data_IF_993626741021
#
_entry.id   IF_993626741021
#
_cell.length_a   1.000
_cell.length_b   1.000
_cell.length_c   1.000
_cell.angle_alpha   90.00
_cell.angle_beta   90.00
_cell.angle_gamma   90.00
#
_symmetry.space_group_name_H-M   'P 1'
#
loop_
_entity.id
_entity.type
_entity.pdbx_description
1 polymer ?
#
# COMPACT_ATOMS: atom_id res chain seq x y z
N UNK A 1 42.58 -48.88 -54.57
CA UNK A 1 43.36 -49.14 -53.08
C UNK A 1 42.85 -48.34 -52.22
N UNK A 2 42.34 -46.58 -52.33
CA UNK A 2 42.11 -45.70 -51.44
C UNK A 2 40.73 -46.20 -50.57
N UNK A 3 40.01 -47.16 -51.55
CA UNK A 3 39.18 -47.49 -50.22
C UNK A 3 39.02 -48.71 -49.45
N UNK A 4 40.45 -49.47 -49.76
CA UNK A 4 40.46 -50.57 -48.91
C UNK A 4 41.47 -50.40 -47.43
N UNK A 5 42.61 -48.98 -48.13
CA UNK A 5 43.72 -48.62 -46.66
C UNK A 5 42.71 -48.05 -45.90
N UNK A 6 41.03 -47.12 -46.41
CA UNK A 6 40.27 -46.34 -45.51
C UNK A 6 39.56 -47.32 -44.25
N UNK A 7 39.33 -48.34 -44.75
CA UNK A 7 38.44 -49.31 -44.16
C UNK A 7 39.24 -50.14 -43.07
N UNK A 8 40.43 -50.48 -43.90
CA UNK A 8 40.93 -51.46 -42.35
C UNK A 8 42.03 -50.18 -41.33
N UNK A 9 42.03 -49.02 -42.14
CA UNK A 9 42.54 -47.75 -40.73
C UNK A 9 41.20 -47.36 -39.87
N UNK A 10 40.18 -47.62 -40.55
CA UNK A 10 39.07 -47.15 -39.68
C UNK A 10 38.52 -48.68 -38.54
N UNK A 11 38.54 -50.13 -39.28
CA UNK A 11 38.81 -50.69 -38.38
C UNK A 11 39.21 -51.46 -37.18
N UNK A 12 40.88 -50.92 -37.22
CA UNK A 12 42.08 -50.65 -36.49
C UNK A 12 41.63 -49.50 -35.33
N UNK A 13 41.63 -48.69 -35.67
CA UNK A 13 41.53 -47.49 -34.81
C UNK A 13 40.37 -46.79 -34.46
N UNK A 14 39.22 -46.51 -34.85
CA UNK A 14 37.85 -46.44 -34.67
C UNK A 14 37.22 -46.78 -33.16
N UNK A 15 37.36 -48.11 -33.31
CA UNK A 15 36.62 -49.04 -32.12
C UNK A 15 36.94 -48.59 -30.58
N UNK A 16 37.91 -47.63 -30.03
CA UNK A 16 38.45 -47.19 -28.85
C UNK A 16 37.48 -46.06 -28.40
N UNK A 17 36.23 -45.70 -29.06
CA UNK A 17 35.85 -44.30 -28.69
C UNK A 17 34.57 -44.19 -27.31
N UNK A 18 34.47 -45.35 -26.31
CA UNK A 18 34.16 -45.16 -25.29
C UNK A 18 34.71 -45.85 -24.05
N UNK A 19 35.60 -44.76 -23.64
CA UNK A 19 36.26 -44.45 -22.20
C UNK A 19 37.19 -43.70 -22.43
N UNK A 20 37.18 -42.29 -21.29
CA UNK A 20 38.43 -42.03 -21.25
C UNK A 20 39.05 -42.17 -20.25
N UNK A 21 39.91 -43.10 -20.70
CA UNK A 21 41.21 -43.72 -20.32
C UNK A 21 42.47 -43.88 -21.18
N UNK A 22 42.95 -42.64 -20.40
CA UNK A 22 44.46 -42.87 -20.61
C UNK A 22 45.24 -43.83 -21.19
N UNK A 23 45.24 -44.77 -20.98
CA UNK A 23 45.90 -46.06 -21.56
C UNK A 23 46.58 -46.21 -22.29
N UNK A 24 47.41 -46.37 -23.19
CA UNK A 24 47.88 -46.89 -24.55
C UNK A 24 47.54 -47.93 -24.80
N UNK A 25 46.51 -47.77 -26.00
CA UNK A 25 45.69 -48.78 -26.45
C UNK A 25 47.26 -49.83 -27.03
N UNK A 26 46.73 -51.18 -26.68
CA UNK A 26 47.74 -52.40 -26.98
C UNK A 26 47.54 -52.26 -28.67
N UNK A 27 46.96 -51.49 -29.56
CA UNK A 27 47.01 -51.64 -30.95
C UNK A 27 48.48 -50.71 -31.31
N UNK A 28 48.30 -49.54 -30.74
CA UNK A 28 49.20 -48.64 -30.51
C UNK A 28 50.74 -49.28 -29.89
N UNK A 29 50.89 -49.88 -28.64
CA UNK A 29 51.92 -50.83 -28.34
C UNK A 29 52.77 -51.53 -29.38
N UNK A 30 51.62 -52.25 -30.23
CA UNK A 30 51.81 -53.67 -31.22
C UNK A 30 52.51 -52.47 -32.73
N UNK A 31 52.07 -51.27 -32.97
CA UNK A 31 52.93 -50.28 -33.96
C UNK A 31 54.16 -50.27 -33.59
N UNK A 32 54.36 -49.45 -32.36
CA UNK A 32 55.31 -48.98 -31.57
C UNK A 32 56.54 -50.43 -32.07
N UNK A 33 55.97 -51.30 -31.23
CA UNK A 33 56.98 -52.42 -31.42
C UNK A 33 57.12 -52.78 -32.86
N UNK A 34 56.23 -52.33 -33.91
CA UNK A 34 56.39 -52.93 -35.66
C UNK A 34 57.80 -52.09 -35.78
N UNK A 35 57.58 -50.38 -34.86
CA UNK A 35 58.62 -49.53 -35.64
C UNK A 35 59.52 -50.00 -34.94
N UNK A 36 59.92 -50.31 -33.54
CA UNK A 36 61.38 -50.51 -32.96
C UNK A 36 62.01 -51.75 -33.53
N UNK A 37 61.18 -52.82 -34.16
CA UNK A 37 61.88 -54.34 -34.85
C UNK A 37 61.86 -53.55 -35.90
N UNK A 38 61.48 -52.71 -37.13
CA UNK A 38 62.41 -52.07 -38.40
C UNK A 38 63.74 -51.01 -37.95
N UNK A 39 63.94 -50.67 -36.94
CA UNK A 39 65.41 -49.88 -36.60
C UNK A 39 65.86 -51.06 -36.32
N UNK A 40 65.34 -51.91 -35.56
CA UNK A 40 66.43 -53.55 -35.10
C UNK A 40 66.75 -53.70 -36.60
N UNK A 41 66.05 -54.58 -37.56
CA UNK A 41 65.74 -54.28 -38.81
C UNK A 41 66.79 -54.00 -39.84
N UNK A 42 67.06 -52.84 -39.49
CA UNK A 42 68.25 -51.72 -40.28
C UNK A 42 68.94 -51.90 -39.77
N UNK A 43 69.74 -52.21 -38.47
CA UNK A 43 71.14 -51.79 -37.66
C UNK A 43 71.32 -53.67 -38.16
N UNK A 44 70.61 -54.72 -38.58
CA UNK A 44 71.14 -56.21 -38.76
C UNK A 44 71.15 -56.56 -40.33
N UNK A 45 70.38 -55.35 -40.96
CA UNK A 45 70.52 -55.33 -42.50
C UNK A 45 72.15 -55.10 -42.96
N UNK A 46 72.87 -54.33 -42.20
CA UNK A 46 73.72 -53.91 -42.42
C UNK A 46 75.16 -55.04 -42.69
N UNK A 47 75.23 -55.75 -41.25
CA UNK A 47 76.11 -57.00 -41.56
C UNK A 47 75.63 -58.21 -42.51
N UNK A 48 74.50 -57.85 -42.26
CA UNK A 48 73.64 -59.15 -43.29
C UNK A 48 74.20 -59.35 -44.58
N UNK A 49 73.77 -57.69 -45.32
CA UNK A 49 73.39 -57.79 -46.91
C UNK A 49 75.45 -57.20 -46.78
N UNK A 50 76.00 -56.70 -46.00
CA UNK A 50 77.69 -56.10 -46.16
C UNK A 50 78.23 -57.04 -46.24
N UNK A 51 78.46 -58.38 -46.07
CA UNK A 51 79.18 -59.70 -45.59
C UNK A 51 80.17 -59.59 -46.68
N UNK A 52 81.26 -60.54 -47.31
CA UNK A 52 81.67 -60.62 -48.24
C UNK A 52 81.80 -61.66 -48.78
N UNK A 53 80.37 -62.42 -48.61
CA UNK A 53 80.10 -63.85 -48.83
C UNK A 53 78.70 -63.71 -49.50
N UNK A 54 77.77 -62.13 -49.42
CA UNK A 54 76.95 -61.87 -50.66
C UNK A 54 77.10 -61.48 -51.67
N UNK A 55 78.11 -60.45 -51.44
CA UNK A 55 78.70 -59.63 -52.25
C UNK A 55 80.28 -60.48 -53.42
N UNK A 56 79.67 -60.94 -54.15
CA UNK A 56 80.80 -61.16 -55.52
C UNK A 56 80.84 -60.83 -56.58
N UNK A 57 79.93 -59.55 -56.76
CA UNK A 57 79.35 -58.95 -57.81
C UNK A 57 80.06 -57.64 -57.84
N UNK A 58 80.60 -57.07 -56.58
CA UNK A 58 81.20 -55.45 -57.10
C UNK A 58 82.57 -55.08 -55.65
N UNK A 59 83.32 -55.21 -56.77
CA UNK A 59 84.69 -54.57 -56.34
C UNK A 59 84.72 -53.47 -55.36
N UNK A 60 85.35 -53.13 -54.21
CA UNK A 60 85.14 -52.04 -53.62
C UNK A 60 86.45 -51.19 -53.98
N UNK A 61 86.74 -50.40 -54.94
CA UNK A 61 87.83 -49.50 -55.13
C UNK A 61 87.04 -48.26 -55.47
N UNK A 62 85.96 -47.79 -55.43
CA UNK A 62 84.98 -46.25 -55.68
C UNK A 62 84.37 -46.12 -53.90
N UNK A 63 84.93 -45.42 -53.02
CA UNK A 63 84.17 -45.28 -52.09
C UNK A 63 83.02 -44.56 -51.85
N UNK A 64 82.05 -44.72 -53.31
CA UNK A 64 80.56 -44.21 -53.34
C UNK A 64 79.33 -45.32 -52.97
N UNK A 65 79.68 -46.69 -53.45
CA UNK A 65 79.14 -47.06 -53.75
C UNK A 65 78.14 -48.10 -52.30
N UNK A 66 79.36 -48.26 -51.38
CA UNK A 66 79.13 -48.30 -50.39
C UNK A 66 78.06 -47.48 -49.04
N UNK A 67 77.72 -46.51 -49.16
CA UNK A 67 77.05 -45.54 -48.69
C UNK A 67 75.46 -45.47 -49.54
N UNK A 68 75.80 -45.47 -50.99
CA UNK A 68 74.45 -45.77 -51.21
C UNK A 68 74.25 -47.19 -51.25
N UNK A 69 74.65 -48.26 -51.09
CA UNK A 69 74.15 -49.88 -50.83
C UNK A 69 74.01 -49.86 -49.17
N UNK A 70 74.50 -49.40 -47.98
CA UNK A 70 74.08 -49.12 -46.63
C UNK A 70 72.69 -48.38 -46.91
N UNK A 71 73.09 -47.31 -47.67
CA UNK A 71 71.61 -46.07 -47.68
C UNK A 71 70.36 -46.90 -47.96
N UNK A 72 70.79 -47.41 -49.47
CA UNK A 72 69.88 -48.31 -50.09
C UNK A 72 68.95 -49.42 -49.21
N UNK A 73 69.45 -50.19 -48.49
CA UNK A 73 68.88 -51.27 -47.68
C UNK A 73 68.85 -50.64 -46.58
N UNK A 74 69.12 -49.73 -45.57
CA UNK A 74 68.48 -49.01 -44.39
C UNK A 74 67.62 -48.21 -44.48
N UNK A 75 67.41 -47.53 -45.77
CA UNK A 75 66.69 -46.20 -46.08
C UNK A 75 65.10 -46.64 -45.79
N UNK A 76 64.66 -48.15 -46.37
CA UNK A 76 63.30 -48.17 -46.61
C UNK A 76 62.72 -48.67 -45.29
N UNK A 77 63.87 -49.40 -44.41
CA UNK A 77 63.24 -49.51 -43.14
C UNK A 77 63.10 -48.52 -42.09
N UNK A 78 64.04 -47.67 -42.12
CA UNK A 78 64.19 -46.16 -41.34
C UNK A 78 62.74 -45.36 -41.74
N UNK A 79 62.13 -45.21 -43.37
CA UNK A 79 61.74 -44.66 -44.18
C UNK A 79 60.13 -45.16 -43.67
N UNK A 80 59.77 -46.44 -43.17
CA UNK A 80 59.17 -47.29 -42.88
C UNK A 80 58.56 -47.09 -41.62
N UNK A 81 59.81 -47.08 -40.44
CA UNK A 81 59.29 -46.34 -38.82
C UNK A 81 59.07 -45.47 -38.82
N UNK A 82 59.86 -44.47 -39.57
CA UNK A 82 59.38 -43.10 -39.44
C UNK A 82 57.86 -43.05 -39.88
N UNK A 83 57.84 -43.43 -41.02
CA UNK A 83 55.71 -43.14 -41.56
C UNK A 83 55.17 -43.97 -40.27
N UNK A 84 55.34 -44.95 -39.83
CA UNK A 84 54.41 -45.49 -39.02
C UNK A 84 54.93 -44.51 -37.56
N UNK A 85 56.32 -43.61 -37.15
CA UNK A 85 56.00 -43.16 -35.87
C UNK A 85 55.12 -42.01 -36.22
N UNK A 86 55.38 -41.27 -37.29
CA UNK A 86 55.03 -40.12 -37.90
C UNK A 86 53.35 -39.99 -37.97
N UNK A 87 52.93 -41.32 -38.43
CA UNK A 87 51.29 -41.49 -38.19
C UNK A 87 50.74 -42.05 -36.71
N UNK A 88 51.51 -42.11 -35.91
CA UNK A 88 50.92 -42.83 -34.43
C UNK A 88 51.49 -41.21 -33.94
N UNK A 89 51.79 -40.19 -33.91
CA UNK A 89 51.93 -38.77 -33.77
C UNK A 89 50.80 -38.03 -34.26
N UNK A 90 50.34 -37.76 -35.83
CA UNK A 90 49.06 -37.37 -35.96
C UNK A 90 47.74 -37.87 -35.59
N UNK A 91 48.29 -39.12 -35.04
CA UNK A 91 46.84 -39.84 -34.43
C UNK A 91 46.80 -39.70 -33.10
N UNK A 92 47.83 -39.42 -32.53
CA UNK A 92 47.33 -38.79 -30.88
C UNK A 92 47.21 -37.54 -30.69
N UNK A 93 47.58 -36.44 -32.01
CA UNK A 93 47.46 -35.06 -31.94
C UNK A 93 45.87 -34.87 -32.90
N UNK A 94 45.66 -36.00 -33.23
CA UNK A 94 43.64 -36.08 -33.76
C UNK A 94 43.24 -36.21 -32.24
N UNK A 95 43.11 -37.09 -31.64
CA UNK A 95 42.44 -37.90 -30.94
C UNK A 95 42.72 -36.75 -29.38
N UNK A 96 43.79 -36.17 -29.02
CA UNK A 96 43.99 -34.96 -28.08
C UNK A 96 42.97 -33.64 -28.55
N UNK A 97 43.19 -33.31 -30.01
CA UNK A 97 42.04 -31.88 -30.38
C UNK A 97 40.75 -32.62 -30.07
N UNK A 98 40.16 -33.57 -30.08
CA UNK A 98 39.38 -34.18 -30.02
C UNK A 98 38.71 -34.47 -28.70
N UNK A 99 39.87 -34.66 -27.90
CA UNK A 99 39.60 -34.48 -26.17
C UNK A 99 39.64 -33.16 -25.39
N UNK A 100 39.91 -32.39 -26.47
CA UNK A 100 40.08 -31.00 -25.95
C UNK A 100 39.21 -30.38 -26.53
N UNK A 101 38.78 -30.71 -27.46
CA UNK A 101 36.78 -30.14 -27.86
C UNK A 101 35.55 -30.46 -27.30
N UNK A 102 35.60 -31.98 -26.95
CA UNK A 102 34.71 -32.53 -25.92
C UNK A 102 35.21 -31.81 -24.58
N UNK A 103 36.20 -31.26 -23.96
CA UNK A 103 36.25 -31.26 -22.08
C UNK A 103 35.86 -30.19 -22.08
N UNK A 104 35.98 -28.74 -23.75
CA UNK A 104 35.63 -27.32 -24.00
C UNK A 104 34.26 -27.42 -23.81
N UNK A 105 34.01 -28.26 -24.80
CA UNK A 105 32.24 -28.08 -24.74
C UNK A 105 31.19 -28.40 -23.38
N UNK A 106 32.43 -29.42 -22.52
CA UNK A 106 31.82 -29.70 -21.49
C UNK A 106 31.85 -28.47 -20.72
N UNK A 107 32.57 -27.90 -20.22
CA UNK A 107 33.12 -26.49 -19.92
C UNK A 107 32.03 -25.45 -19.99
N UNK A 108 31.88 -25.41 -21.51
CA UNK A 108 30.71 -24.42 -21.83
C UNK A 108 29.29 -24.53 -21.26
N UNK A 109 29.19 -25.76 -21.65
CA UNK A 109 27.47 -26.23 -21.13
C UNK A 109 27.98 -26.17 -19.43
N UNK A 110 28.63 -26.59 -18.85
CA UNK A 110 28.64 -26.34 -17.17
C UNK A 110 28.69 -24.89 -16.33
N UNK A 111 29.44 -24.20 -17.02
CA UNK A 111 29.23 -22.63 -17.25
C UNK A 111 27.93 -21.99 -17.30
N UNK A 112 27.12 -22.19 -18.49
CA UNK A 112 26.00 -22.29 -18.99
C UNK A 112 24.76 -22.44 -17.88
N UNK A 113 24.93 -23.97 -17.38
CA UNK A 113 24.37 -24.30 -16.24
C UNK A 113 24.09 -23.90 -15.07
N UNK A 114 25.08 -23.19 -14.47
CA UNK A 114 25.94 -22.65 -13.41
C UNK A 114 25.67 -21.13 -13.72
N UNK A 115 25.69 -20.54 -14.68
CA UNK A 115 25.03 -18.99 -15.11
C UNK A 115 23.43 -19.14 -14.99
N UNK A 116 22.79 -20.17 -15.91
CA UNK A 116 21.52 -19.75 -15.78
C UNK A 116 20.82 -20.31 -14.12
N UNK A 117 21.73 -21.01 -13.36
CA UNK A 117 21.24 -21.02 -11.99
C UNK A 117 20.89 -19.96 -11.45
N UNK A 118 22.31 -19.26 -11.24
CA UNK A 118 22.69 -18.30 -10.63
C UNK A 118 21.57 -17.14 -10.96
N UNK A 119 21.11 -16.89 -12.29
CA UNK A 119 20.28 -16.26 -12.23
C UNK A 119 18.70 -16.15 -12.09
N UNK A 120 18.32 -17.73 -11.85
CA UNK A 120 17.19 -18.07 -11.19
C UNK A 120 17.36 -17.98 -9.57
N UNK A 121 18.25 -17.93 -8.83
CA UNK A 121 18.38 -17.26 -7.66
C UNK A 121 18.13 -16.04 -7.45
N UNK A 122 18.88 -15.23 -8.53
CA UNK A 122 18.73 -14.04 -8.02
C UNK A 122 17.39 -13.55 -8.23
N UNK A 123 16.79 -13.91 -9.49
CA UNK A 123 15.42 -13.32 -9.50
C UNK A 123 14.27 -13.58 -7.98
N UNK A 124 14.84 -15.19 -7.70
CA UNK A 124 13.87 -15.40 -6.71
C UNK A 124 14.68 -14.71 -5.42
N UNK A 125 15.65 -14.24 -5.22
CA UNK A 125 16.24 -13.55 -4.45
C UNK A 125 14.92 -11.98 -4.16
N UNK A 126 15.13 -11.43 -5.53
CA UNK A 126 14.65 -10.17 -5.81
C UNK A 126 12.62 -9.87 -5.58
N UNK A 127 12.54 -11.22 -6.15
CA UNK A 127 10.80 -11.27 -6.11
C UNK A 127 10.90 -11.72 -4.12
N UNK A 128 11.72 -12.40 -3.52
CA UNK A 128 11.71 -12.38 -2.05
C UNK A 128 11.88 -11.11 -1.35
N UNK A 129 12.74 -10.48 -1.81
CA UNK A 129 12.56 -9.00 -0.92
C UNK A 129 11.71 -7.94 -1.24
N UNK A 130 11.16 -7.84 -2.86
CA UNK A 130 9.72 -7.06 -2.88
C UNK A 130 8.84 -7.61 -2.24
N UNK A 131 8.58 -9.11 -1.82
CA UNK A 131 7.68 -9.96 -1.00
C UNK A 131 7.51 -9.40 0.33
N UNK A 132 8.87 -8.92 0.92
CA UNK A 132 9.57 -8.94 1.88
C UNK A 132 8.62 -7.34 2.50
N UNK A 133 9.41 -6.48 1.66
CA UNK A 133 8.66 -4.72 1.59
C UNK A 133 7.71 -4.53 1.42
N UNK A 134 6.81 -5.73 0.72
CA UNK A 134 5.24 -5.67 0.64
C UNK A 134 4.75 -5.58 1.71
N UNK A 135 5.28 -7.05 2.76
CA UNK A 135 4.46 -7.17 3.59
C UNK A 135 4.67 -6.09 5.10
N UNK A 136 5.89 -5.66 5.07
CA UNK A 136 6.65 -4.47 6.26
C UNK A 136 5.42 -3.39 6.02
N UNK A 137 5.59 -3.11 4.77
CA UNK A 137 4.02 -1.75 4.23
C UNK A 137 2.80 -2.24 4.97
N UNK A 138 2.48 -3.62 4.17
CA UNK A 138 1.02 -3.87 4.42
C UNK A 138 0.66 -3.92 6.60
N UNK A 139 1.84 -4.66 7.21
CA UNK A 139 1.95 -4.56 8.63
C UNK A 139 1.58 -2.88 9.01
N UNK A 140 2.86 -2.05 8.47
CA UNK A 140 2.44 -0.37 8.93
C UNK A 140 1.33 -0.23 8.84
N UNK A 141 0.49 -0.39 7.25
CA UNK A 141 -0.48 0.23 6.99
C UNK A 141 -1.69 -0.08 7.83
N UNK A 142 -2.02 -1.65 8.36
CA UNK A 142 -2.75 -2.46 9.64
C UNK A 142 -2.81 -1.40 10.57
N UNK A 143 -1.53 -1.29 11.21
CA UNK A 143 -1.19 -0.32 12.51
C UNK A 143 -2.10 0.86 12.69
N UNK A 144 -1.49 1.83 11.60
CA UNK A 144 -2.37 2.96 10.88
C UNK A 144 -3.86 2.86 10.70
N UNK A 145 -4.19 2.02 10.03
CA UNK A 145 -5.77 1.68 9.98
C UNK A 145 -6.35 1.46 11.20
N UNK A 146 -5.55 0.55 12.33
CA UNK A 146 -6.12 0.32 13.57
C UNK A 146 -6.22 2.19 14.41
N UNK A 147 -5.46 2.74 14.24
CA UNK A 147 -5.11 4.17 14.80
C UNK A 147 -6.44 5.13 13.96
N UNK A 148 -6.56 5.60 12.72
CA UNK A 148 -7.50 6.01 12.19
C UNK A 148 -9.18 5.47 12.94
N UNK A 149 -9.21 4.10 12.99
CA UNK A 149 -10.42 3.39 13.22
C UNK A 149 -10.88 3.89 14.07
N UNK A 150 -9.96 4.10 15.40
CA UNK A 150 -10.25 4.47 16.86
C UNK A 150 -10.12 6.10 16.51
N UNK A 151 -10.13 6.97 15.99
CA UNK A 151 -10.34 8.18 15.73
C UNK A 151 -11.66 8.67 15.23
N UNK A 152 -11.88 7.36 14.22
CA UNK A 152 -13.16 8.18 13.62
C UNK A 152 -14.28 7.68 14.52
N UNK A 153 -14.13 6.52 15.03
CA UNK A 153 -14.91 5.80 16.23
C UNK A 153 -15.43 7.42 17.61
N UNK A 154 -14.00 7.93 17.65
CA UNK A 154 -14.11 8.44 18.64
C UNK A 154 -14.65 10.54 18.20
N UNK A 155 -14.46 10.50 17.11
CA UNK A 155 -14.92 11.68 16.42
C UNK A 155 -16.45 11.58 16.49
N UNK A 156 -17.02 10.12 15.79
CA UNK A 156 -18.28 9.84 15.55
C UNK A 156 -19.32 9.92 16.91
N UNK A 157 -18.88 9.49 18.21
CA UNK A 157 -19.09 9.58 19.20
C UNK A 157 -19.76 10.99 19.39
N UNK A 158 -18.64 12.16 19.57
CA UNK A 158 -18.41 13.26 19.80
C UNK A 158 -19.50 14.05 18.66
N UNK A 159 -19.89 13.37 17.12
CA UNK A 159 -20.50 14.00 16.72
C UNK A 159 -21.88 13.69 16.75
N UNK A 160 -22.45 12.63 17.59
CA UNK A 160 -23.67 12.13 17.85
C UNK A 160 -24.13 12.84 18.61
N UNK A 161 -23.07 12.88 19.98
CA UNK A 161 -23.69 13.55 21.42
C UNK A 161 -23.97 15.24 21.12
N UNK A 162 -23.16 15.54 20.29
CA UNK A 162 -23.09 17.01 19.95
C UNK A 162 -24.69 17.14 18.94
N UNK A 163 -25.46 15.95 17.90
CA UNK A 163 -26.68 16.35 17.48
C UNK A 163 -27.21 15.99 18.60
N UNK A 164 -27.32 14.74 19.34
CA UNK A 164 -27.92 14.70 20.51
C UNK A 164 -28.65 16.34 21.63
N UNK A 165 -27.96 16.73 21.71
CA UNK A 165 -27.81 17.67 22.61
C UNK A 165 -28.38 19.01 22.02
N UNK A 166 -28.00 19.16 20.85
CA UNK A 166 -28.89 20.31 19.83
C UNK A 166 -30.25 19.89 19.71
N UNK A 167 -30.54 18.34 19.71
CA UNK A 167 -31.65 18.24 19.46
C UNK A 167 -32.64 18.58 20.76
N UNK A 168 -32.28 18.16 21.77
CA UNK A 168 -33.05 18.22 22.86
C UNK A 168 -32.56 19.19 23.59
N UNK A 169 -31.91 20.37 23.59
CA UNK A 169 -31.54 21.67 23.91
C UNK A 169 -30.95 22.67 22.61
N UNK A 170 -31.99 22.70 21.93
CA UNK A 170 -31.43 23.57 21.06
C UNK A 170 -31.12 25.34 20.89
N UNK A 171 -31.89 25.50 22.17
CA UNK A 171 -31.22 27.12 22.75
C UNK A 171 -30.41 27.22 23.37
N UNK A 172 -29.69 26.16 23.74
CA UNK A 172 -27.78 25.95 24.47
C UNK A 172 -26.88 26.10 23.55
N UNK A 173 -25.86 26.57 23.67
CA UNK A 173 -24.68 27.01 22.92
C UNK A 173 -23.61 25.27 22.96
N UNK A 174 -23.93 24.29 22.16
CA UNK A 174 -23.09 23.52 22.03
C UNK A 174 -22.01 23.13 21.40
N UNK A 175 -20.83 23.26 22.08
CA UNK A 175 -19.40 22.93 21.41
C UNK A 175 -18.89 21.24 21.24
N UNK A 176 -18.54 21.44 19.50
CA UNK A 176 -18.29 20.50 19.01
C UNK A 176 -16.49 20.18 19.00
N UNK A 177 -15.53 19.90 20.20
CA UNK A 177 -14.22 19.55 20.40
C UNK A 177 -13.72 19.03 19.50
N UNK A 178 -12.69 19.42 18.90
CA UNK A 178 -12.11 19.39 17.38
C UNK A 178 -11.17 18.30 17.92
N UNK A 179 -10.78 17.48 17.29
CA UNK A 179 -9.41 16.53 17.32
C UNK A 179 -8.69 17.05 16.40
N UNK A 180 -7.36 17.05 15.99
CA UNK A 180 -6.26 16.59 14.51
C UNK A 180 -6.61 15.43 13.64
N UNK A 181 -6.13 15.70 12.75
CA UNK A 181 -6.88 14.72 12.05
C UNK A 181 -5.21 14.08 10.73
N UNK A 182 -4.42 14.23 12.17
CA UNK A 182 -2.85 13.97 11.53
C UNK A 182 -2.29 12.54 11.04
N UNK A 183 -2.92 12.05 11.32
CA UNK A 183 -2.83 10.40 10.98
C UNK A 183 -3.40 10.19 9.54
N UNK A 184 -4.28 10.53 9.08
CA UNK A 184 -4.64 10.11 7.63
C UNK A 184 -3.73 10.67 6.64
N UNK A 185 -2.86 11.79 7.05
CA UNK A 185 -1.75 11.91 6.31
C UNK A 185 -0.46 11.07 5.86
N UNK A 186 -0.39 10.34 6.98
CA UNK A 186 0.73 9.64 7.08
C UNK A 186 0.44 8.42 6.38
N UNK A 187 -0.60 7.80 6.46
CA UNK A 187 -1.07 6.77 4.94
C UNK A 187 -0.81 6.87 3.85
N UNK A 188 -1.22 8.49 3.70
CA UNK A 188 -1.03 8.57 2.36
C UNK A 188 0.87 8.68 1.57
N UNK A 189 1.66 8.74 2.72
CA UNK A 189 3.40 8.52 2.65
C UNK A 189 3.72 7.61 2.59
N UNK A 190 2.90 5.88 2.84
CA UNK A 190 3.24 4.95 2.37
C UNK A 190 2.88 4.70 0.75
N UNK A 191 4.00 3.91 0.20
CA UNK A 191 4.10 3.33 -0.75
C UNK A 191 3.08 2.78 -1.62
N UNK A 192 2.13 3.71 -2.16
CA UNK A 192 1.01 2.95 -3.03
C UNK A 192 1.21 2.02 -3.59
N UNK A 193 2.06 2.02 -4.52
CA UNK A 193 3.11 0.62 -5.45
C UNK A 193 2.79 -0.49 -4.76
N UNK A 194 3.67 -0.67 -3.52
CA UNK A 194 4.30 -1.33 -3.09
C UNK A 194 2.87 -2.06 -1.95
N UNK A 195 1.93 -1.16 -1.38
CA UNK A 195 0.70 -1.71 -0.62
C UNK A 195 -0.23 -2.44 -1.82
N UNK A 196 0.09 -2.18 -3.53
CA UNK A 196 -0.55 -3.05 -3.90
C UNK A 196 -0.10 -4.18 -4.55
N UNK A 197 1.08 -4.21 -4.66
CA UNK A 197 1.75 -5.45 -5.09
C UNK A 197 1.69 -6.56 -3.07
N UNK A 198 1.39 -5.56 -2.57
CA UNK A 198 1.02 -6.50 -1.21
C UNK A 198 0.01 -7.36 -1.37
N UNK A 199 -1.26 -6.84 -1.72
CA UNK A 199 -2.26 -7.04 -1.99
C UNK A 199 -2.12 -8.02 -3.07
N UNK A 200 -1.27 -7.99 -4.00
CA UNK A 200 -1.46 -9.21 -5.02
C UNK A 200 -0.51 -10.38 -4.85
N UNK A 201 0.74 -10.35 -4.41
CA UNK A 201 1.27 -11.11 -3.43
C UNK A 201 0.95 -12.36 -2.43
N UNK A 202 -0.19 -11.83 -1.32
CA UNK A 202 -0.68 -12.58 -0.81
C UNK A 202 -1.76 -12.50 -0.96
N UNK A 203 -2.62 -12.32 -1.88
CA UNK A 203 -3.50 -12.78 -2.64
C UNK A 203 -5.03 -11.79 -1.55
N UNK A 204 -4.69 -10.96 -0.96
CA UNK A 204 -6.01 -10.24 -0.70
C UNK A 204 -7.15 -9.96 -1.68
N UNK A 205 -8.68 -10.35 -1.26
CA UNK A 205 -9.70 -10.73 -2.18
C UNK A 205 -9.50 -9.19 -3.26
N UNK A 206 -10.72 -9.52 -3.99
CA UNK A 206 -10.75 -8.38 -5.46
C UNK A 206 -9.65 -7.29 -5.21
N UNK A 207 -8.62 -7.48 -5.62
CA UNK A 207 -7.04 -6.96 -4.90
C UNK A 207 -7.66 -5.41 -5.57
N UNK A 208 -7.77 -5.30 -7.25
CA UNK A 208 -7.69 -3.95 -7.80
C UNK A 208 -9.34 -2.78 -6.91
N UNK A 209 -10.08 -3.74 -7.09
CA UNK A 209 -11.10 -3.11 -5.92
C UNK A 209 -11.27 -2.54 -4.64
N UNK A 210 -10.54 -3.79 -3.80
CA UNK A 210 -10.50 -3.16 -2.37
C UNK A 210 -9.43 -2.04 -2.16
N UNK A 211 -8.26 -2.33 -3.13
CA UNK A 211 -7.29 -1.10 -2.95
C UNK A 211 -7.90 -0.09 -3.26
N UNK A 212 -8.42 -0.34 -4.58
CA UNK A 212 -9.23 1.48 -4.92
C UNK A 212 -10.15 1.98 -3.62
N UNK A 213 -10.92 1.08 -3.30
CA UNK A 213 -11.82 1.07 -2.31
C UNK A 213 -10.91 2.03 -0.93
N UNK A 214 -10.14 1.78 -0.50
CA UNK A 214 -9.39 1.58 0.60
C UNK A 214 -9.03 3.39 0.45
N UNK A 215 -7.96 3.52 -0.73
CA UNK A 215 -7.54 4.55 -0.63
C UNK A 215 -8.82 6.11 -1.06
N UNK A 216 -9.65 5.30 -1.42
CA UNK A 216 -11.33 6.36 -1.64
C UNK A 216 -11.59 7.04 -0.67
N UNK A 217 -11.52 5.92 0.40
CA UNK A 217 -11.94 5.90 2.17
C UNK A 217 -11.11 6.92 2.63
N UNK A 218 -9.73 6.75 2.55
CA UNK A 218 -8.64 7.49 2.67
C UNK A 218 -8.85 8.84 2.47
N UNK A 219 -8.68 9.08 1.37
CA UNK A 219 -8.78 10.68 0.39
C UNK A 219 -10.06 11.63 0.82
N UNK A 220 -11.03 10.62 1.58
CA UNK A 220 -12.70 10.85 1.66
C UNK A 220 -12.84 11.39 3.36
N UNK A 221 -11.96 10.79 3.82
CA UNK A 221 -12.11 11.04 5.51
C UNK A 221 -11.89 12.47 6.04
N UNK A 222 -10.19 12.94 5.62
CA UNK A 222 -9.85 14.34 5.68
C UNK A 222 -11.21 15.19 5.45
N UNK A 223 -11.50 15.00 4.20
CA UNK A 223 -12.29 16.13 3.54
C UNK A 223 -13.63 16.18 4.09
N UNK A 224 -14.47 15.10 4.62
CA UNK A 224 -15.52 15.17 5.35
C UNK A 224 -15.37 15.72 6.56
N UNK A 225 -14.41 15.61 7.35
CA UNK A 225 -14.21 16.12 8.12
C UNK A 225 -14.11 17.81 8.52
N UNK A 226 -13.53 18.13 7.85
CA UNK A 226 -13.22 19.64 7.39
C UNK A 226 -14.24 20.05 7.20
N UNK A 227 -15.01 19.90 5.82
CA UNK A 227 -16.51 20.41 5.64
C UNK A 227 -16.99 19.85 6.53
N UNK A 228 -17.45 18.99 7.47
CA UNK A 228 -18.57 19.01 8.56
C UNK A 228 -18.17 19.64 9.55
N UNK A 229 -16.58 20.09 10.28
CA UNK A 229 -16.52 21.22 11.49
C UNK A 229 -16.61 22.35 10.51
N UNK A 230 -16.47 22.97 9.42
CA UNK A 230 -17.19 23.73 9.24
C UNK A 230 -18.30 24.38 9.01
N UNK A 231 -19.53 23.61 8.52
CA UNK A 231 -20.73 23.72 8.40
C UNK A 231 -21.10 24.24 10.41
N UNK A 232 -20.69 23.11 10.91
CA UNK A 232 -20.80 23.18 12.61
C UNK A 232 -20.68 24.54 12.94
N UNK A 233 -19.27 25.20 12.39
CA UNK A 233 -18.76 26.43 12.83
C UNK A 233 -19.43 27.40 12.32
N UNK A 234 -20.23 27.26 11.35
CA UNK A 234 -21.31 28.31 10.49
C UNK A 234 -22.75 28.53 10.93
N UNK A 235 -22.82 27.22 11.51
CA UNK A 235 -23.96 27.18 12.05
C UNK A 235 -24.22 27.89 13.57
N UNK A 236 -23.07 27.58 14.40
CA UNK A 236 -22.77 28.22 15.81
C UNK A 236 -22.99 29.89 15.65
N UNK A 237 -22.05 30.26 14.74
CA UNK A 237 -21.80 31.86 14.19
C UNK A 237 -23.44 32.16 14.40
N UNK A 238 -24.00 31.97 13.32
CA UNK A 238 -25.58 32.13 12.87
C UNK A 238 -26.41 32.02 14.06
N UNK A 239 -26.14 30.74 14.85
CA UNK A 239 -27.42 30.86 15.76
C UNK A 239 -27.23 31.53 17.01
N UNK A 240 -25.91 32.22 16.95
CA UNK A 240 -25.27 33.25 17.87
C UNK A 240 -25.82 34.81 17.48
N UNK A 241 -25.75 35.14 16.24
CA UNK A 241 -26.18 36.45 15.54
C UNK A 241 -27.59 36.40 16.05
N UNK A 242 -28.14 35.10 15.10
CA UNK A 242 -29.87 35.14 15.25
C UNK A 242 -30.20 35.37 17.08
N UNK A 243 -29.84 34.77 18.30
CA UNK A 243 -30.05 34.89 19.38
C UNK A 243 -29.86 36.29 19.78
N UNK A 244 -28.66 37.07 19.28
CA UNK A 244 -28.53 38.42 19.69
C UNK A 244 -29.44 39.50 19.29
N UNK A 245 -29.76 39.26 18.02
CA UNK A 245 -30.48 39.74 17.53
C UNK A 245 -32.29 39.76 18.04
N UNK A 246 -32.75 38.56 18.23
CA UNK A 246 -33.59 38.56 19.32
C UNK A 246 -33.69 39.18 20.38
N UNK A 247 -32.16 39.44 21.18
CA UNK A 247 -32.03 39.58 22.75
C UNK A 247 -32.38 41.07 22.05
N UNK A 248 -32.08 42.00 21.30
CA UNK A 248 -32.24 43.15 20.76
C UNK A 248 -33.27 43.64 20.81
N UNK A 249 -34.39 42.85 19.85
CA UNK A 249 -35.89 43.10 19.65
C UNK A 249 -36.77 43.10 21.31
N UNK A 250 -35.82 41.96 22.34
CA UNK A 250 -36.69 41.61 23.39
C UNK A 250 -36.31 42.98 24.08
N UNK A 251 -35.00 44.17 23.99
CA UNK A 251 -34.71 44.71 24.79
C UNK A 251 -35.51 46.19 24.05
N UNK A 252 -36.23 46.42 22.94
CA UNK A 252 -37.00 47.26 22.10
C UNK A 252 -38.40 46.59 22.52
N UNK A 253 -38.48 45.43 22.65
CA UNK A 253 -40.12 45.20 23.52
C UNK A 253 -40.46 46.08 24.90
N UNK A 254 -39.43 45.56 25.40
CA UNK A 254 -39.42 46.22 27.18
C UNK A 254 -39.45 47.53 26.82
N UNK A 255 -38.48 48.64 26.15
CA UNK A 255 -38.94 50.01 26.44
C UNK A 255 -40.22 50.45 25.55
N UNK A 256 -40.75 49.80 24.29
CA UNK A 256 -41.98 49.90 24.15
C UNK A 256 -43.06 50.42 25.66
N UNK A 257 -42.70 49.01 26.43
CA UNK A 257 -43.44 48.73 27.87
C UNK A 257 -43.27 49.77 28.50
N UNK A 258 -41.95 49.85 29.03
CA UNK A 258 -41.70 51.58 29.45
C UNK A 258 -42.44 52.30 29.20
N UNK A 259 -42.31 52.96 27.82
CA UNK A 259 -43.06 54.00 27.32
C UNK A 259 -44.31 53.91 27.46
N UNK A 260 -45.09 52.64 27.04
CA UNK A 260 -46.54 52.62 27.68
C UNK A 260 -46.34 53.33 29.00
N UNK A 261 -45.95 52.67 30.25
CA UNK A 261 -46.28 52.79 31.43
C UNK A 261 -46.07 54.61 31.88
N UNK A 262 -45.29 54.80 31.14
CA UNK A 262 -45.12 56.99 31.18
C UNK A 262 -46.62 57.34 30.62
N UNK A 263 -47.31 56.90 29.41
CA UNK A 263 -48.75 57.47 29.49
C UNK A 263 -49.39 57.16 29.98
N UNK A 264 -49.48 56.40 31.17
CA UNK A 264 -50.56 56.27 32.81
C UNK A 264 -49.52 56.79 33.41
N UNK A 265 -48.95 58.12 33.78
CA UNK A 265 -48.40 58.73 34.84
C UNK A 265 -49.21 59.02 36.07
N UNK A 266 -49.36 58.41 37.20
CA UNK A 266 -50.13 58.54 37.83
C UNK A 266 -51.29 57.51 38.19
N UNK A 267 -51.35 56.96 37.15
CA UNK A 267 -52.69 55.81 36.84
C UNK A 267 -51.67 54.01 36.87
N UNK A 268 -51.05 53.87 37.64
CA UNK A 268 -50.40 52.67 37.59
C UNK A 268 -51.06 51.41 38.27
N UNK A 269 -51.99 51.23 38.30
CA UNK A 269 -53.10 50.69 38.23
C UNK A 269 -54.20 50.21 37.03
N UNK A 270 -53.64 51.18 36.01
CA UNK A 270 -54.88 51.04 35.13
C UNK A 270 -54.43 49.36 34.79
N UNK A 271 -54.82 48.26 33.94
CA UNK A 271 -54.73 47.82 33.48
C UNK A 271 -53.43 47.34 32.73
N UNK A 272 -54.00 48.06 31.35
CA UNK A 272 -51.95 48.27 30.79
C UNK A 272 -51.31 48.65 31.30
N UNK A 273 -51.43 49.38 32.01
CA UNK A 273 -49.78 49.75 32.83
C UNK A 273 -49.44 48.04 33.70
N UNK A 274 -50.26 47.59 34.43
CA UNK A 274 -50.16 46.62 35.34
C UNK A 274 -49.41 45.53 33.74
N UNK A 275 -49.73 45.27 32.94
CA UNK A 275 -49.49 44.32 32.03
C UNK A 275 -48.42 44.34 31.36
N UNK A 276 -48.22 45.84 31.16
CA UNK A 276 -46.49 46.56 30.62
C UNK A 276 -45.58 45.99 31.69
N UNK A 277 -45.91 46.36 32.90
CA UNK A 277 -45.14 46.31 34.40
C UNK A 277 -44.73 45.22 34.65
N UNK A 278 -45.93 44.18 34.71
CA UNK A 278 -45.60 42.88 34.81
C UNK A 278 -44.22 41.99 33.99
N UNK A 279 -44.78 42.66 32.55
CA UNK A 279 -43.79 42.14 31.51
C UNK A 279 -42.78 42.57 31.95
N UNK A 280 -41.90 43.37 32.18
CA UNK A 280 -40.49 44.31 32.65
C UNK A 280 -39.85 43.40 34.01
N UNK A 281 -41.30 43.14 34.71
CA UNK A 281 -40.51 42.28 36.14
C UNK A 281 -40.09 41.42 35.51
N UNK A 282 -41.04 40.15 34.58
CA UNK A 282 -41.03 38.78 34.26
C UNK A 282 -39.17 38.82 33.66
N UNK A 283 -39.30 39.83 32.82
CA UNK A 283 -37.98 39.80 32.26
C UNK A 283 -36.82 39.66 32.77
N UNK A 284 -36.64 40.71 34.03
CA UNK A 284 -36.04 40.62 35.07
C UNK A 284 -35.39 39.01 35.71
N UNK A 285 -36.68 38.55 36.33
CA UNK A 285 -36.75 37.49 36.83
C UNK A 285 -36.30 36.49 36.34
N UNK A 286 -36.06 36.10 34.66
CA UNK A 286 -35.53 35.39 34.08
C UNK A 286 -33.92 35.00 33.43
N UNK A 287 -34.27 36.88 33.59
CA UNK A 287 -32.39 36.88 33.64
C UNK A 287 -31.79 36.82 35.04
N UNK A 288 -32.08 37.17 35.95
CA UNK A 288 -31.73 36.86 37.46
C UNK A 288 -31.64 35.06 37.63
N UNK A 289 -32.60 34.50 37.03
CA UNK A 289 -32.32 32.85 37.24
C UNK A 289 -30.94 32.18 36.81
N UNK A 290 -30.93 33.11 35.60
CA UNK A 290 -29.35 33.00 34.94
C UNK A 290 -27.55 32.93 35.56
N UNK A 291 -28.40 33.87 36.61
CA UNK A 291 -27.08 34.31 37.71
C UNK A 291 -27.12 33.83 39.13
N UNK A 292 -25.60 33.28 39.64
CA UNK A 292 -25.64 32.78 40.82
C UNK A 292 -25.86 34.36 41.91
N UNK A 293 -25.95 33.93 43.16
CA UNK A 293 -26.14 35.04 44.14
C UNK A 293 -25.03 35.89 44.22
N UNK A 294 -23.99 35.70 43.49
CA UNK A 294 -22.76 36.60 43.15
C UNK A 294 -22.52 37.04 42.13
N UNK A 295 -23.57 37.20 40.94
CA UNK A 295 -23.46 37.65 39.64
C UNK A 295 -22.55 36.71 39.00
N UNK A 296 -22.40 34.94 38.90
CA UNK A 296 -22.03 34.79 38.30
C UNK A 296 -22.45 34.23 37.10
N UNK A 297 -22.45 34.00 36.10
CA UNK A 297 -23.66 33.00 34.84
C UNK A 297 -23.01 32.13 34.71
N UNK A 298 -24.43 31.12 35.89
CA UNK A 298 -24.65 29.71 35.87
C UNK A 298 -24.86 28.82 34.84
N UNK A 299 -26.04 29.49 33.71
CA UNK A 299 -27.13 29.32 32.48
C UNK A 299 -27.14 29.78 30.99
N UNK A 300 -27.06 30.09 30.08
CA UNK A 300 -27.46 31.19 29.26
C UNK A 300 -29.06 31.36 29.68
N UNK A 301 -29.78 32.26 29.36
CA UNK A 301 -30.95 32.86 29.12
C UNK A 301 -31.56 31.52 28.44
N UNK A 302 -32.66 31.08 28.92
CA UNK A 302 -33.43 30.04 28.52
C UNK A 302 -34.59 31.27 27.52
N UNK A 303 -34.24 30.94 26.56
CA UNK A 303 -35.45 31.50 25.29
C UNK A 303 -36.62 30.80 25.41
N UNK A 304 -36.76 29.80 25.97
CA UNK A 304 -38.01 28.87 26.07
C UNK A 304 -38.63 29.75 27.35
N UNK A 305 -38.34 29.70 28.12
CA UNK A 305 -38.77 31.13 29.26
C UNK A 305 -39.07 31.95 28.70
N UNK A 306 -38.62 32.86 28.05
CA UNK A 306 -38.95 34.05 27.46
C UNK A 306 -39.73 33.79 26.84
N UNK A 307 -39.55 32.78 25.75
CA UNK A 307 -41.49 32.72 25.19
C UNK A 307 -42.69 32.54 26.14
N UNK A 308 -42.55 31.71 27.01
CA UNK A 308 -43.77 31.26 27.04
C UNK A 308 -43.98 32.16 28.67
N UNK A 309 -43.08 32.64 29.56
CA UNK A 309 -43.37 33.02 30.53
C UNK A 309 -43.43 34.52 30.37
N UNK A 310 -43.08 35.23 29.64
CA UNK A 310 -43.02 36.79 29.18
C UNK A 310 -43.80 37.49 28.04
N UNK A 311 -43.44 36.78 26.49
CA UNK A 311 -44.08 36.95 25.42
C UNK A 311 -45.60 36.54 25.50
N UNK A 312 -45.58 35.15 25.65
CA UNK A 312 -46.83 34.36 25.63
C UNK A 312 -47.62 34.22 26.24
N UNK A 313 -47.07 34.90 28.15
CA UNK A 313 -48.46 35.35 28.68
C UNK A 313 -48.76 37.13 28.58
N UNK A 314 -47.55 38.26 28.09
CA UNK A 314 -48.24 39.34 27.70
C UNK A 314 -49.28 39.57 27.17
N UNK A 315 -48.88 38.94 25.61
CA UNK A 315 -50.06 38.25 24.79
C UNK A 315 -51.51 38.14 24.99
N UNK A 316 -51.22 37.11 25.71
CA UNK A 316 -52.68 36.67 26.44
C UNK A 316 -53.33 37.80 27.46
N UNK A 317 -52.84 37.86 28.13
CA UNK A 317 -53.01 39.19 29.53
C UNK A 317 -53.89 40.40 28.34
N UNK A 318 -52.89 40.71 27.41
CA UNK A 318 -53.38 41.62 26.57
C UNK A 318 -54.20 41.65 25.56
N UNK A 319 -54.85 40.40 24.61
CA UNK A 319 -55.58 40.14 24.43
C UNK A 319 -57.10 40.12 25.18
N UNK A 320 -57.28 39.39 25.93
CA UNK A 320 -58.23 39.05 27.42
C UNK A 320 -58.88 41.03 27.45
N UNK A 321 -57.94 41.94 27.69
CA UNK A 321 -58.13 43.31 27.38
C UNK A 321 -58.66 44.10 26.33
N UNK A 322 -58.93 43.44 25.43
CA UNK A 322 -59.22 44.01 23.69
C UNK A 322 -60.78 44.02 23.96
N UNK A 323 -61.57 42.81 24.85
CA UNK A 323 -62.67 42.91 24.95
C UNK A 323 -63.00 43.51 25.80
N UNK A 324 -62.60 44.36 26.97
CA UNK A 324 -63.23 45.39 28.17
C UNK A 324 -63.17 46.53 27.50
N UNK A 325 -63.74 47.57 28.18
CA UNK A 325 -63.97 48.92 27.93
C UNK A 325 -62.15 49.65 28.31
N UNK A 326 -61.63 48.57 29.22
CA UNK A 326 -60.09 48.99 29.74
C UNK A 326 -58.80 49.04 28.28
N UNK A 327 -59.49 48.92 27.34
CA UNK A 327 -58.46 48.32 26.04
C UNK A 327 -57.58 49.97 25.31
N UNK A 328 -56.19 49.76 25.02
CA UNK A 328 -55.84 50.67 24.63
C UNK A 328 -55.28 50.56 23.44
N UNK A 329 -55.76 50.88 22.12
CA UNK A 329 -55.03 50.98 20.86
C UNK A 329 -53.71 50.82 20.92
N UNK A 330 -52.86 51.53 21.85
CA UNK A 330 -51.18 51.23 21.65
C UNK A 330 -51.10 50.25 22.27
N UNK A 331 -51.77 49.21 22.44
CA UNK A 331 -51.18 48.17 23.16
C UNK A 331 -50.83 47.22 21.70
N UNK A 332 -51.86 47.17 20.14
CA UNK A 332 -51.72 46.45 19.23
C UNK A 332 -50.44 46.20 18.70
N UNK A 333 -49.54 47.82 18.19
CA UNK A 333 -48.28 47.55 17.55
C UNK A 333 -47.16 46.74 18.80
N UNK A 334 -47.50 46.47 20.48
CA UNK A 334 -46.23 46.00 21.15
C UNK A 334 -46.66 44.28 20.49
N UNK A 335 -48.34 43.89 21.24
CA UNK A 335 -48.25 42.67 20.91
C UNK A 335 -48.08 42.40 19.67
N UNK A 336 -47.70 43.08 18.45
CA UNK A 336 -47.48 42.17 16.98
C UNK A 336 -46.14 41.89 16.79
N UNK A 337 -45.74 42.86 17.67
CA UNK A 337 -43.57 42.97 18.11
C UNK A 337 -43.39 41.33 18.84
N UNK A 338 -44.21 41.35 19.92
CA UNK A 338 -44.15 40.41 20.75
C UNK A 338 -44.56 38.99 19.83
N UNK A 339 -45.17 38.61 19.33
CA UNK A 339 -45.24 37.69 18.18
C UNK A 339 -44.92 37.50 17.33
N UNK A 340 -44.27 38.83 16.63
CA UNK A 340 -42.86 37.99 15.48
C UNK A 340 -41.80 37.67 16.59
N UNK A 341 -40.95 38.13 17.39
CA UNK A 341 -40.32 37.99 18.47
C UNK A 341 -40.50 36.51 18.76
N UNK A 342 -41.59 35.84 19.33
CA UNK A 342 -41.84 34.67 19.48
C UNK A 342 -41.36 33.81 18.22
N UNK A 343 -42.32 33.97 16.81
CA UNK A 343 -41.75 33.43 15.62
C UNK A 343 -40.39 33.31 15.39
N UNK A 344 -39.68 34.37 15.41
CA UNK A 344 -38.15 34.27 15.81
C UNK A 344 -37.35 33.21 16.60
N UNK A 345 -38.06 33.01 17.72
CA UNK A 345 -37.69 32.24 18.94
C UNK A 345 -37.89 30.48 18.40
N UNK A 346 -39.04 30.62 18.03
CA UNK A 346 -39.72 29.02 17.21
C UNK A 346 -38.62 28.25 16.08
N UNK A 347 -38.14 29.70 15.09
CA UNK A 347 -37.53 29.43 14.07
C UNK A 347 -35.69 29.32 14.05
N UNK A 348 -35.29 29.89 15.49
CA UNK A 348 -34.20 28.79 15.98
C UNK A 348 -33.63 28.17 16.42
N UNK A 349 -35.39 27.70 17.31
CA UNK A 349 -35.59 26.38 17.76
C UNK A 349 -35.92 25.08 16.40
N UNK A 350 -36.19 25.65 15.51
CA UNK A 350 -36.80 24.58 14.01
C UNK A 350 -35.57 24.47 13.49
N UNK A 351 -34.50 25.18 12.92
CA UNK A 351 -33.14 25.35 12.95
C UNK A 351 -32.31 24.82 13.41
N UNK A 352 -32.02 24.70 14.92
CA UNK A 352 -31.48 24.04 15.47
C UNK A 352 -31.64 22.47 15.71
N UNK A 353 -33.24 21.74 15.27
CA UNK A 353 -33.52 20.77 14.93
C UNK A 353 -33.55 20.17 13.74
N UNK A 354 -33.52 20.54 12.94
CA UNK A 354 -33.05 20.30 11.65
C UNK A 354 -31.96 20.33 11.22
N UNK A 355 -30.60 21.21 11.66
CA UNK A 355 -29.50 21.07 11.73
C UNK A 355 -28.73 19.92 12.52
N UNK A 356 -29.67 19.36 13.63
CA UNK A 356 -29.04 18.26 14.69
C UNK A 356 -29.27 16.96 13.54
N UNK A 357 -30.50 17.13 12.78
CA UNK A 357 -31.18 15.78 12.15
C UNK A 357 -29.94 15.74 10.72
N UNK A 358 -29.33 16.53 10.12
CA UNK A 358 -28.83 16.60 9.10
C UNK A 358 -27.16 16.13 10.22
N UNK A 359 -26.87 16.54 10.99
CA UNK A 359 -25.48 15.84 11.89
C UNK A 359 -25.68 14.53 12.30
N UNK A 360 -27.28 13.99 12.40
CA UNK A 360 -27.10 12.81 12.80
C UNK A 360 -27.10 12.04 11.13
N UNK A 361 -27.53 12.35 10.55
CA UNK A 361 -27.14 11.48 8.74
C UNK A 361 -25.87 11.15 8.40
N UNK A 362 -24.83 12.39 9.12
CA UNK A 362 -23.87 12.39 8.84
C UNK A 362 -23.01 11.56 9.62
N UNK A 363 -23.02 11.40 11.21
CA UNK A 363 -22.77 10.70 12.13
C UNK A 363 -23.69 9.08 11.12
N UNK A 364 -24.42 8.96 10.88
CA UNK A 364 -25.06 7.29 10.23
C UNK A 364 -24.64 7.33 9.47
N UNK A 365 -23.91 7.92 8.05
CA UNK A 365 -23.03 7.17 7.00
C UNK A 365 -21.36 7.40 7.48
N UNK A 366 -21.41 8.01 8.46
CA UNK A 366 -19.82 7.68 8.90
C UNK A 366 -19.55 6.10 9.66
N UNK A 367 -20.76 5.62 10.53
CA UNK A 367 -20.76 4.52 11.65
C UNK A 367 -21.52 3.91 11.77
N UNK A 368 -23.11 3.98 11.13
CA UNK A 368 -24.24 3.19 11.69
C UNK A 368 -24.75 2.69 9.98
N UNK A 369 -24.82 1.43 10.11
CA UNK A 369 -24.79 0.92 8.46
C UNK A 369 -26.50 0.77 8.62
N UNK A 370 -27.18 1.08 7.33
CA UNK A 370 -28.68 1.65 6.48
C UNK A 370 -28.82 1.01 5.77
N UNK A 371 -29.43 0.87 4.50
CA UNK A 371 -28.91 0.60 3.09
C UNK A 371 -27.71 0.16 2.55
N UNK A 372 -26.90 0.99 2.70
CA UNK A 372 -25.01 0.74 2.59
C UNK A 372 -24.89 0.87 3.58
N UNK A 373 -23.72 0.14 3.30
CA UNK A 373 -22.66 -0.06 4.49
C UNK A 373 -21.71 1.49 5.41
N UNK A 374 -21.69 1.32 6.07
CA UNK A 374 -20.70 3.22 6.91
C UNK A 374 -19.61 2.83 6.48
N UNK A 375 -19.00 4.05 6.29
CA UNK A 375 -17.60 4.48 6.21
C UNK A 375 -16.52 3.43 7.08
N UNK A 376 -16.79 3.25 8.39
CA UNK A 376 -16.30 2.53 9.27
C UNK A 376 -16.40 1.23 9.36
N UNK A 377 -16.97 0.73 8.88
CA UNK A 377 -17.73 -0.72 8.68
C UNK A 377 -16.80 -1.17 7.35
N UNK A 378 -17.07 -0.48 6.29
CA UNK A 378 -16.06 -0.53 4.98
C UNK A 378 -14.69 -0.60 5.50
N UNK A 379 -14.02 0.41 6.22
CA UNK A 379 -12.84 0.39 6.48
C UNK A 379 -12.61 -0.92 7.36
N UNK A 380 -13.21 -1.24 8.49
CA UNK A 380 -13.12 -2.52 9.48
C UNK A 380 -13.12 -3.80 7.95
N UNK A 381 -14.17 -4.17 7.49
CA UNK A 381 -13.97 -5.05 6.56
C UNK A 381 -13.03 -5.07 5.21
N UNK A 382 -12.25 -3.79 4.94
CA UNK A 382 -10.70 -4.47 4.41
C UNK A 382 -10.02 -4.02 5.02
N UNK A 383 -9.84 -3.64 6.70
CA UNK A 383 -8.57 -4.00 7.37
C UNK A 383 -8.57 -5.97 8.04
N UNK A 384 -9.36 -6.13 8.12
CA UNK A 384 -10.05 -7.77 7.93
C UNK A 384 -9.25 -8.80 6.94
N UNK A 385 -9.86 -8.33 5.76
CA UNK A 385 -9.13 -8.37 4.66
C UNK A 385 -7.50 -8.43 4.45
N UNK A 386 -7.42 -7.34 4.82
CA UNK A 386 -5.44 -7.07 4.88
C UNK A 386 -5.20 -7.72 6.08
N UNK A 387 -5.45 -8.25 7.53
CA UNK A 387 -4.79 -8.59 8.35
C UNK A 387 -4.73 -10.38 7.83
N UNK A 388 -6.36 -10.72 7.05
CA UNK A 388 -5.76 -12.21 6.64
C UNK A 388 -5.05 -12.28 5.93
N UNK A 389 -4.60 -11.79 4.38
CA UNK A 389 -3.67 -11.73 3.93
C UNK A 389 -2.14 -11.86 4.33
N UNK A 390 -2.58 -11.02 5.28
CA UNK A 390 -0.56 -10.73 6.40
C UNK A 390 -0.33 -12.12 7.26
N UNK A 391 -1.59 -12.71 7.66
CA UNK A 391 -1.17 -13.95 8.12
C UNK A 391 -0.82 -15.14 7.37
N UNK A 392 -1.10 -14.90 6.18
CA UNK A 392 -0.88 -15.99 4.98
C UNK A 392 0.52 -15.33 4.38
N UNK A 393 0.93 -14.20 4.59
CA UNK A 393 2.15 -13.39 4.51
C UNK A 393 2.92 -14.21 5.16
N UNK A 394 2.77 -13.40 6.70
CA UNK A 394 4.01 -14.15 7.41
C UNK A 394 4.00 -15.78 7.75
N UNK A 395 3.30 -16.82 7.38
CA UNK A 395 3.57 -17.96 7.55
C UNK A 395 4.83 -18.60 5.99
N UNK A 396 4.07 -17.34 5.10
CA UNK A 396 5.09 -17.97 4.01
C UNK A 396 6.63 -17.18 4.23
N UNK A 397 6.08 -15.82 4.81
CA UNK A 397 7.93 -15.50 5.11
C UNK A 397 8.86 -16.15 6.40
N UNK A 398 8.22 -16.63 6.97
CA UNK A 398 8.87 -17.60 8.39
C UNK A 398 9.38 -18.64 7.88
N UNK A 399 8.38 -19.53 6.58
CA UNK A 399 8.75 -20.44 6.08
C UNK A 399 10.36 -20.55 5.30
N UNK A 400 10.40 -19.32 4.73
CA UNK A 400 11.23 -18.90 3.89
C UNK A 400 12.65 -18.42 5.05
N UNK A 401 12.80 -17.82 6.04
CA UNK A 401 14.06 -17.70 7.08
C UNK A 401 14.50 -18.84 7.78
N UNK A 402 13.29 -19.92 8.23
CA UNK A 402 13.67 -21.05 9.22
C UNK A 402 14.50 -22.25 8.32
N UNK A 403 14.67 -22.17 7.16
CA UNK A 403 15.17 -23.13 5.95
C UNK A 403 16.52 -22.64 5.37
N UNK A 404 17.13 -21.42 6.42
CA UNK A 404 18.68 -21.34 6.31
C UNK A 404 19.41 -22.13 7.83
#
# INVERSE_FOLDING_TARGET
MYHISGEIFNRFFINEDNDYKTSLSQKVIFLILIAITFLICSIIAIPLFTRPGFMFFFDPKETGYIGDTIGGITNPFINSAAVVVTGLAFYMQYKANKLQVSIFKKQINEAKDQFDKSLKEDRLRDIRNEKLDSYHKLELLTVNLNSILEDINEKGEKIHNYGQDLHDEPFKSHILRRTPSRDYLRILEIDRLAVYKGFRFFNINDQSKNFSRLYNILDFLPEFFQDFYSKVQNFSKESFEEKMNIRNKILQFLDSNANLILNYEGKLSHPVAIIANEAIRVNYEIIDSSYDQYGNPISETDWQEIDEKLLKNFIEQALKLRSSDSFDPSLAPIIAFASNIRKDIILVKQRAIEFSSEVKSQYNNLLVDGNQESIGTLLTNLQAEINEGLLTAKFEIESFYNFQ
#
